data_IF_304290908824
#
_entry.id   IF_304290908824
#
_cell.length_a   1.000
_cell.length_b   1.000
_cell.length_c   1.000
_cell.angle_alpha   90.00
_cell.angle_beta   90.00
_cell.angle_gamma   90.00
#
_symmetry.space_group_name_H-M   'P 1'
#
loop_
_entity.id
_entity.type
_entity.pdbx_description
1 polymer ?
#
# COMPACT_ATOMS: atom_id res chain seq x y z
N UNK A 1 -5.14 -7.71 -13.26
CA UNK A 1 -4.87 -7.37 -11.98
C UNK A 1 -5.68 -5.83 -11.99
N UNK A 2 -5.94 -5.37 -10.42
CA UNK A 2 -6.32 -4.07 -10.56
C UNK A 2 -4.98 -3.72 -9.52
N UNK A 3 -4.56 -2.33 -9.42
CA UNK A 3 -3.78 -1.83 -8.23
C UNK A 3 -3.89 -0.88 -7.86
N UNK A 4 -4.53 -0.37 -6.77
CA UNK A 4 -4.89 1.15 -6.31
C UNK A 4 -3.44 1.24 -5.12
N UNK A 5 -2.58 2.28 -5.39
CA UNK A 5 -1.85 3.01 -4.82
C UNK A 5 -2.21 4.10 -4.12
N UNK A 6 -1.16 4.24 -3.45
CA UNK A 6 -1.10 5.58 -2.27
C UNK A 6 0.37 6.22 -2.32
N UNK A 7 0.44 7.60 -1.64
CA UNK A 7 2.29 8.00 -1.32
C UNK A 7 1.82 8.29 0.07
N UNK A 8 2.92 8.49 0.62
CA UNK A 8 2.84 9.10 2.08
C UNK A 8 2.83 10.67 1.66
N UNK A 9 1.95 11.59 2.55
CA UNK A 9 2.36 12.82 2.19
C UNK A 9 3.48 13.28 3.38
N UNK A 10 4.07 14.07 2.48
CA UNK A 10 5.66 14.25 2.92
C UNK A 10 5.69 15.21 4.12
N UNK A 11 4.73 15.92 4.30
CA UNK A 11 4.40 16.63 5.44
C UNK A 11 3.21 16.28 6.61
N UNK A 12 3.57 15.08 7.11
CA UNK A 12 2.55 14.37 8.23
C UNK A 12 2.26 15.28 9.21
N UNK A 13 3.00 16.80 9.45
CA UNK A 13 3.10 17.65 10.62
C UNK A 13 2.05 18.94 10.51
N UNK A 14 1.80 19.19 9.61
CA UNK A 14 0.52 20.59 8.80
C UNK A 14 -0.45 19.77 8.57
N UNK A 15 -0.96 18.35 8.60
CA UNK A 15 -2.22 18.19 8.40
C UNK A 15 -2.42 17.66 8.95
N UNK A 16 -3.47 18.11 9.86
CA UNK A 16 -4.75 17.76 10.79
C UNK A 16 -6.46 16.70 10.29
N UNK A 17 -6.35 16.02 10.94
CA UNK A 17 -7.76 15.49 10.05
C UNK A 17 -8.84 16.33 11.22
N UNK A 18 -9.59 17.39 10.01
CA UNK A 18 -10.32 18.28 10.78
C UNK A 18 -11.88 17.47 11.20
N UNK A 19 -12.01 16.36 10.09
CA UNK A 19 -13.46 16.25 10.99
C UNK A 19 -13.23 14.58 11.30
N UNK A 20 -12.31 14.14 11.12
CA UNK A 20 -12.23 12.44 11.62
C UNK A 20 -12.54 12.60 12.91
N UNK A 21 -13.45 12.11 13.04
CA UNK A 21 -13.82 11.22 14.96
C UNK A 21 -12.72 9.58 14.90
N UNK A 22 -11.45 9.69 15.03
CA UNK A 22 -10.68 8.81 15.46
C UNK A 22 -10.45 8.24 16.36
N UNK A 23 -10.76 7.14 16.22
CA UNK A 23 -10.61 5.94 17.75
C UNK A 23 -9.27 5.18 17.77
N UNK A 24 -8.02 5.97 16.55
CA UNK A 24 -6.78 5.88 16.42
C UNK A 24 -5.71 6.96 16.97
N UNK A 25 -4.93 6.14 17.96
CA UNK A 25 -3.64 7.15 17.93
C UNK A 25 -3.01 7.70 16.67
N UNK A 26 -2.76 9.00 17.19
CA UNK A 26 -1.91 9.76 15.55
C UNK A 26 -0.72 8.39 15.01
N UNK A 27 0.03 8.26 15.31
CA UNK A 27 1.17 7.14 15.01
C UNK A 27 0.67 6.39 14.34
N UNK A 28 -0.40 6.02 14.03
CA UNK A 28 -1.30 5.03 13.57
C UNK A 28 -1.77 5.61 11.82
N UNK A 29 -1.90 6.80 12.14
CA UNK A 29 -3.14 7.14 11.01
C UNK A 29 -2.01 7.78 10.61
N UNK A 30 -2.14 7.95 8.94
CA UNK A 30 -1.04 8.36 7.51
C UNK A 30 -1.79 9.24 6.70
N UNK A 31 -1.17 10.35 6.53
CA UNK A 31 -2.23 11.00 5.48
C UNK A 31 -1.43 10.39 4.54
N UNK A 32 -1.81 10.22 2.92
CA UNK A 32 -1.45 9.83 2.19
C UNK A 32 -2.38 10.69 0.61
N UNK A 33 -1.26 10.68 -0.39
CA UNK A 33 -1.92 10.94 -1.53
C UNK A 33 -2.33 9.96 -2.56
N UNK A 34 -3.91 10.08 -2.73
CA UNK A 34 -4.12 8.46 -3.74
C UNK A 34 -3.81 8.93 -5.29
N UNK A 35 -2.91 8.30 -5.72
CA UNK A 35 -2.24 7.50 -7.36
C UNK A 35 -3.07 7.07 -7.81
N UNK A 36 -4.58 6.71 -7.69
CA UNK A 36 -5.74 5.97 -8.22
C UNK A 36 -5.50 4.39 -8.65
N UNK A 37 -6.85 4.02 -8.82
CA UNK A 37 -6.56 2.48 -9.57
C UNK A 37 -5.99 2.59 -10.18
N UNK A 38 -5.23 1.33 -11.49
CA UNK A 38 -4.63 0.97 -12.74
C UNK A 38 -4.84 -0.39 -13.35
N UNK A 39 -5.39 -0.91 -13.99
CA UNK A 39 -5.61 -2.45 -14.33
C UNK A 39 -4.49 -2.66 -14.87
N UNK A 40 -3.71 -3.96 -14.59
CA UNK A 40 -2.19 -4.58 -15.46
C UNK A 40 -2.78 -5.64 -16.15
N UNK A 41 -1.70 -5.83 -17.08
CA UNK A 41 -1.65 -6.84 -17.45
C UNK A 41 -0.63 -7.33 -18.02
N UNK A 42 -0.18 -8.73 -18.88
CA UNK A 42 1.49 -9.00 -19.09
C UNK A 42 2.08 -7.82 -20.17
N UNK A 43 1.24 -6.84 -20.94
CA UNK A 43 1.90 -6.20 -21.60
C UNK A 43 2.18 -5.02 -21.17
N UNK A 44 2.20 -4.57 -20.03
CA UNK A 44 2.15 -3.89 -19.66
C UNK A 44 3.60 -3.62 -19.13
N UNK A 45 4.18 -2.48 -18.71
CA UNK A 45 5.62 -2.66 -18.21
C UNK A 45 5.82 -2.16 -16.36
N UNK A 46 7.14 -2.89 -16.06
CA UNK A 46 6.83 -2.78 -14.61
C UNK A 46 6.95 -1.64 -13.99
N UNK A 47 6.07 -1.88 -12.87
CA UNK A 47 5.45 -0.81 -11.61
C UNK A 47 6.69 -0.42 -11.13
N UNK A 48 7.04 0.47 -10.77
CA UNK A 48 8.17 0.98 -9.46
C UNK A 48 8.00 1.65 -8.50
N UNK A 49 7.78 1.32 -7.69
CA UNK A 49 7.62 2.07 -6.04
C UNK A 49 8.72 2.64 -5.43
N UNK A 50 8.81 3.36 -4.94
CA UNK A 50 10.08 3.71 -3.61
C UNK A 50 9.45 4.08 -2.37
N UNK A 51 10.19 4.06 -1.28
CA UNK A 51 9.94 4.29 0.06
C UNK A 51 8.79 5.64 -0.19
N UNK A 52 8.92 6.47 -0.84
CA UNK A 52 8.28 8.00 -0.80
C UNK A 52 6.87 8.02 -1.29
N UNK A 53 6.72 7.22 -2.94
CA UNK A 53 5.80 6.84 -4.05
C UNK A 53 5.50 5.78 -4.13
N UNK A 54 3.74 5.53 -4.60
CA UNK A 54 3.42 4.34 -3.88
C UNK A 54 3.54 3.39 -3.65
N UNK A 55 4.32 3.33 -2.35
CA UNK A 55 4.60 2.64 -1.54
C UNK A 55 3.41 1.95 -0.44
N UNK A 56 2.17 1.97 -0.55
CA UNK A 56 1.27 1.72 -0.26
C UNK A 56 0.23 1.52 -1.24
N UNK A 57 -0.25 -0.10 -1.11
CA UNK A 57 -0.78 -0.44 -2.47
C UNK A 57 -1.91 -1.35 -1.82
N UNK A 58 -2.76 -1.85 -2.69
CA UNK A 58 -3.36 -3.09 -2.56
C UNK A 58 -3.51 -3.46 -4.02
N UNK A 59 -3.41 -5.05 -4.14
CA UNK A 59 -3.48 -5.83 -5.62
C UNK A 59 -4.72 -6.75 -5.55
N UNK A 60 -5.49 -6.58 -6.15
CA UNK A 60 -6.67 -7.81 -6.56
C UNK A 60 -6.54 -8.57 -7.79
N UNK A 61 -6.58 -9.63 -7.98
CA UNK A 61 -6.73 -10.35 -9.01
C UNK A 61 -8.29 -10.02 -9.91
N UNK A 62 -8.48 -10.03 -11.31
CA UNK A 62 -9.21 -9.15 -12.54
C UNK A 62 -9.64 -10.78 -12.66
N UNK A 63 -10.91 -11.13 -12.88
CA UNK A 63 -11.48 -12.12 -14.09
C UNK A 63 -10.51 -13.77 -13.64
N UNK A 64 -10.27 -13.78 -12.63
CA UNK A 64 -9.75 -15.14 -12.26
C UNK A 64 -8.26 -14.70 -11.31
N UNK A 65 -7.46 -16.06 -10.93
CA UNK A 65 -6.27 -16.13 -10.33
C UNK A 65 -5.07 -15.40 -11.68
N UNK A 66 -4.37 -14.31 -10.38
CA UNK A 66 -3.29 -13.93 -10.85
C UNK A 66 -1.78 -14.04 -10.53
N UNK A 67 -0.82 -14.09 -11.21
CA UNK A 67 0.74 -13.94 -11.02
C UNK A 67 1.66 -12.70 -11.02
N UNK A 68 2.23 -12.57 -10.15
CA UNK A 68 2.97 -11.17 -10.06
C UNK A 68 3.84 -11.73 -9.63
N UNK A 69 5.06 -11.06 -10.04
CA UNK A 69 6.86 -10.77 -9.73
C UNK A 69 7.05 -9.26 -9.27
N UNK A 70 7.79 -9.31 -7.47
CA UNK A 70 8.07 -8.35 -7.29
C UNK A 70 9.16 -8.97 -6.57
N UNK A 71 10.12 -7.99 -6.81
CA UNK A 71 11.35 -7.84 -6.32
C UNK A 71 11.80 -6.30 -5.22
N UNK A 72 12.07 -6.87 -4.39
CA UNK A 72 12.25 -5.96 -2.73
C UNK A 72 13.62 -5.52 -2.94
N UNK A 73 14.00 -4.59 -2.64
CA UNK A 73 15.14 -3.91 -2.70
C UNK A 73 15.21 -2.68 -1.72
N UNK A 74 15.29 -3.17 -0.19
CA UNK A 74 16.03 -4.30 0.71
C UNK A 74 14.31 -4.91 0.68
N UNK A 75 14.78 -6.46 1.02
CA UNK A 75 13.61 -7.23 1.56
C UNK A 75 13.19 -6.73 2.90
N UNK A 76 12.13 -7.13 3.08
CA UNK A 76 11.25 -7.45 4.57
C UNK A 76 12.35 -8.01 5.36
N UNK A 77 12.52 -7.17 6.65
CA UNK A 77 13.82 -7.26 7.87
C UNK A 77 12.78 -8.52 8.63
N UNK A 78 12.62 -9.90 8.78
CA UNK A 78 12.44 -10.62 9.75
C UNK A 78 13.40 -11.26 10.36
N UNK A 79 14.54 -10.58 10.13
CA UNK A 79 15.44 -10.67 11.48
C UNK A 79 15.15 -9.90 12.72
N UNK A 80 15.51 -8.81 12.27
CA UNK A 80 15.44 -7.00 12.97
C UNK A 80 13.79 -7.61 13.64
N UNK A 81 13.01 -7.21 12.89
CA UNK A 81 12.19 -6.62 12.46
C UNK A 81 11.54 -5.05 12.65
N UNK A 82 12.82 -4.08 11.69
CA UNK A 82 12.84 -2.75 11.43
C UNK A 82 12.24 -2.92 10.06
N UNK A 83 11.59 -3.79 9.31
CA UNK A 83 11.16 -3.19 8.26
C UNK A 83 10.09 -4.79 7.70
N UNK A 84 8.91 -4.15 8.35
CA UNK A 84 7.60 -5.00 8.76
C UNK A 84 6.64 -4.54 7.69
N UNK A 85 5.60 -5.21 7.13
CA UNK A 85 4.79 -4.97 6.73
C UNK A 85 3.61 -4.66 7.10
N UNK A 86 3.25 -3.57 7.19
CA UNK A 86 2.05 -2.81 8.03
C UNK A 86 0.83 -2.80 7.01
N UNK A 87 -0.09 -3.25 7.66
CA UNK A 87 -1.75 -3.47 7.31
C UNK A 87 -2.65 -1.90 7.24
N UNK A 88 -3.22 -1.62 6.33
CA UNK A 88 -4.03 -0.04 6.28
C UNK A 88 -5.21 -0.42 5.89
N UNK A 89 -6.23 0.36 6.02
CA UNK A 89 -7.64 0.65 5.90
C UNK A 89 -7.91 2.64 5.68
N UNK A 90 -9.01 2.66 4.76
CA UNK A 90 -9.12 4.01 4.75
C UNK A 90 -10.29 4.23 5.54
N UNK A 91 -9.76 5.28 6.54
CA UNK A 91 -11.07 5.84 7.45
C UNK A 91 -11.28 7.26 7.30
N UNK A 92 -10.93 7.84 6.30
CA UNK A 92 -11.52 9.58 5.47
C UNK A 92 -10.58 9.65 4.44
N UNK A 93 -11.78 10.34 4.06
CA UNK A 93 -10.86 11.41 2.77
C UNK A 93 -11.17 12.61 3.19
N UNK A 94 -10.28 13.59 2.67
CA UNK A 94 -10.92 15.53 2.60
C UNK A 94 -10.54 15.62 1.21
N UNK A 95 -11.51 16.45 0.54
CA UNK A 95 -11.10 16.73 -0.95
C UNK A 95 -10.64 18.37 -0.45
N UNK A 96 -9.82 18.89 -1.25
CA UNK A 96 -9.02 20.14 -1.12
C UNK A 96 -9.06 20.76 -2.65
N UNK A 97 -9.74 21.94 -3.05
CA UNK A 97 -9.65 22.10 -4.16
C UNK A 97 -8.39 22.77 -4.56
N UNK A 98 -7.37 22.67 -3.65
CA UNK A 98 -5.63 23.93 -3.76
C UNK A 98 -4.92 22.42 -3.43
N UNK A 99 -4.57 21.73 -2.47
CA UNK A 99 -3.73 20.75 -2.20
C UNK A 99 -4.21 19.25 -3.06
N UNK A 100 -5.02 18.94 -3.42
CA UNK A 100 -5.47 17.59 -3.83
C UNK A 100 -6.46 17.07 -2.80
N UNK A 101 -6.83 15.82 -3.11
CA UNK A 101 -7.52 14.88 -2.61
C UNK A 101 -6.27 14.32 -1.35
N UNK A 102 -7.10 14.18 -0.17
CA UNK A 102 -6.11 13.59 0.94
C UNK A 102 -6.72 12.48 1.29
N UNK A 103 -6.54 11.02 1.20
CA UNK A 103 -6.79 9.57 2.01
C UNK A 103 -6.36 9.93 3.23
N UNK A 104 -6.83 9.10 3.97
CA UNK A 104 -6.37 9.18 5.43
C UNK A 104 -6.85 7.60 5.85
N UNK A 105 -5.45 6.81 6.00
CA UNK A 105 -5.04 5.70 6.14
C UNK A 105 -5.14 5.39 7.84
N UNK A 106 -5.60 4.46 8.32
CA UNK A 106 -5.46 3.72 9.60
C UNK A 106 -4.59 2.50 9.44
N UNK A 107 -3.71 2.42 10.31
CA UNK A 107 -2.87 1.47 10.60
C UNK A 107 -3.41 0.21 11.17
N UNK A 108 -4.11 -1.19 10.67
CA UNK A 108 -4.63 -2.48 11.16
C UNK A 108 -4.11 -3.23 11.48
N UNK A 109 -4.83 -4.50 11.56
CA UNK A 109 -4.23 -5.85 11.73
C UNK A 109 -3.98 -6.54 10.50
N UNK A 110 -3.13 -7.59 10.27
CA UNK A 110 -4.08 -8.16 8.76
C UNK A 110 -5.23 -8.91 8.55
N UNK A 111 -5.39 -8.59 7.44
CA UNK A 111 -7.16 -9.43 7.66
C UNK A 111 -6.79 -10.40 7.35
N UNK A 112 -8.53 -10.86 7.69
CA UNK A 112 -8.48 -12.31 8.17
C UNK A 112 -8.76 -13.29 7.17
N UNK A 113 -8.83 -12.80 6.10
CA UNK A 113 -8.97 -13.47 4.89
C UNK A 113 -7.55 -13.59 4.00
N UNK A 114 -6.38 -12.86 4.63
CA UNK A 114 -5.07 -13.16 3.86
C UNK A 114 -4.44 -13.57 4.34
N UNK A 115 -4.11 -14.57 3.53
CA UNK A 115 -2.80 -15.77 3.92
C UNK A 115 -1.70 -15.58 2.99
N UNK A 116 -0.49 -15.98 3.65
CA UNK A 116 0.43 -16.55 2.79
C UNK A 116 1.44 -18.01 2.71
N UNK A 117 1.55 -18.46 1.78
CA UNK A 117 2.29 -19.86 1.73
C UNK A 117 3.60 -20.23 0.63
N UNK A 118 4.08 -20.41 0.76
CA UNK A 118 5.97 -21.10 0.42
C UNK A 118 5.92 -22.06 -0.53
N UNK A 119 5.93 -21.80 -1.41
CA UNK A 119 6.39 -23.28 -2.35
C UNK A 119 7.60 -23.19 -3.37
N UNK A 120 8.29 -24.56 -3.38
CA UNK A 120 9.28 -24.55 -3.54
C UNK A 120 9.31 -23.72 -5.20
N UNK A 121 10.48 -23.10 -5.56
CA UNK A 121 10.90 -22.52 -7.16
C UNK A 121 10.98 -24.29 -7.98
N UNK A 122 10.19 -24.53 -8.93
CA UNK A 122 10.82 -25.80 -10.02
C UNK A 122 11.07 -24.96 -11.33
N UNK A 123 11.23 -23.74 -11.98
CA UNK A 123 11.71 -22.92 -12.86
C UNK A 123 13.26 -23.47 -12.82
N UNK A 124 13.74 -22.53 -14.32
CA UNK A 124 15.11 -23.05 -14.83
C UNK A 124 15.86 -22.46 -13.66
N UNK A 125 17.31 -23.27 -13.18
CA UNK A 125 18.29 -22.93 -12.78
C UNK A 125 18.52 -21.43 -12.74
N UNK A 126 18.85 -20.55 -11.52
CA UNK A 126 19.36 -19.51 -11.58
C UNK A 126 20.62 -18.70 -11.47
#
# INVERSE_FOLDING_TARGET
MAVTSYSLLNDENEVHPSNLRMNLPRQFIKPVIPKGETTLSPEDECCVLSPEEGNIHQISPIDGPAAFLDILAPPYDHETGKRVCHYYQTIGMEKSKDRGDIMWLGQAGQPRDFWCDTAPYLGPEL
#
